data_IF_481049677062
#
_entry.id   IF_481049677062
#
_cell.length_a   1.000
_cell.length_b   1.000
_cell.length_c   1.000
_cell.angle_alpha   90.00
_cell.angle_beta   90.00
_cell.angle_gamma   90.00
#
_symmetry.space_group_name_H-M   'P 1'
#
loop_
_entity.id
_entity.type
_entity.pdbx_description
1 polymer ?
#
# COMPACT_ATOMS: atom_id res chain seq x y z
N UNK A 1 7.60 -5.76 -19.56
CA UNK A 1 7.00 -4.80 -18.31
C UNK A 1 7.91 -3.35 -18.68
N UNK A 2 7.08 -2.85 -18.65
CA UNK A 2 7.95 -1.07 -19.17
C UNK A 2 8.42 -0.35 -17.84
N UNK A 3 9.95 -1.06 -17.65
CA UNK A 3 10.27 -0.66 -16.31
C UNK A 3 10.13 0.71 -16.04
N UNK A 4 10.68 1.58 -16.32
CA UNK A 4 10.83 3.22 -16.38
C UNK A 4 9.58 3.41 -16.00
N UNK A 5 8.59 3.29 -16.96
CA UNK A 5 6.74 3.58 -16.59
C UNK A 5 6.58 3.46 -14.92
N UNK A 6 6.53 2.03 -14.95
CA UNK A 6 6.11 0.94 -13.49
C UNK A 6 7.15 1.62 -12.35
N UNK A 7 8.32 2.43 -12.28
CA UNK A 7 8.87 2.64 -11.46
C UNK A 7 8.47 4.02 -10.97
N UNK A 8 7.56 4.90 -12.17
CA UNK A 8 7.65 6.18 -11.85
C UNK A 8 5.96 5.90 -10.87
N UNK A 9 5.43 4.74 -11.31
CA UNK A 9 4.19 4.95 -10.44
C UNK A 9 4.51 4.27 -9.08
N UNK A 10 5.26 3.32 -9.36
CA UNK A 10 6.28 3.06 -7.75
C UNK A 10 6.69 4.10 -6.68
N UNK A 11 6.81 5.09 -7.38
CA UNK A 11 7.89 5.88 -6.41
C UNK A 11 6.39 6.96 -6.32
N UNK A 12 5.52 7.08 -6.87
CA UNK A 12 4.15 7.90 -6.08
C UNK A 12 3.70 7.11 -5.30
N UNK A 13 3.26 5.48 -5.30
CA UNK A 13 3.00 4.74 -4.20
C UNK A 13 3.53 5.32 -3.02
N UNK A 14 4.86 4.93 -2.99
CA UNK A 14 5.96 5.08 -1.88
C UNK A 14 5.98 6.31 -1.10
N UNK A 15 5.30 7.56 -1.90
CA UNK A 15 5.55 8.78 -1.27
C UNK A 15 3.86 8.94 -0.53
N UNK A 16 2.82 7.87 -1.11
CA UNK A 16 1.64 8.40 -0.18
C UNK A 16 1.90 7.42 0.93
N UNK A 17 2.35 5.71 0.37
CA UNK A 17 2.51 4.87 1.52
C UNK A 17 3.52 5.51 3.07
N UNK A 18 4.61 6.10 2.38
CA UNK A 18 5.34 6.92 3.50
C UNK A 18 4.25 7.59 4.54
N UNK A 19 3.53 8.64 3.99
CA UNK A 19 2.90 9.24 4.44
C UNK A 19 1.59 9.16 5.65
N UNK A 20 1.26 7.63 4.81
CA UNK A 20 0.15 7.30 5.79
C UNK A 20 0.89 5.79 6.60
N UNK A 21 2.29 5.93 6.67
CA UNK A 21 3.12 5.02 7.68
C UNK A 21 2.57 3.36 7.47
N UNK A 22 2.15 3.12 6.38
CA UNK A 22 2.49 2.27 5.73
C UNK A 22 3.68 1.30 5.22
N UNK A 23 4.24 0.89 6.18
CA UNK A 23 5.90 0.34 6.08
C UNK A 23 5.93 -0.56 5.32
N UNK A 24 5.07 -1.88 4.83
CA UNK A 24 4.93 -2.97 4.76
C UNK A 24 5.19 -2.49 2.61
N UNK A 25 4.14 -1.85 2.24
CA UNK A 25 4.21 -1.21 1.12
C UNK A 25 5.28 -0.21 0.55
N UNK A 26 5.70 0.19 1.57
CA UNK A 26 7.29 1.53 1.11
C UNK A 26 8.50 0.77 1.13
N UNK A 27 8.42 -0.50 1.97
CA UNK A 27 9.51 -1.59 1.17
C UNK A 27 9.56 -2.27 0.40
N UNK A 28 8.39 -2.56 -0.05
CA UNK A 28 8.26 -3.14 -1.32
C UNK A 28 8.21 -2.59 -2.62
N UNK A 29 8.10 -0.84 -2.18
CA UNK A 29 7.90 -0.33 -3.49
C UNK A 29 9.29 -0.32 -3.55
N UNK A 30 10.31 -0.08 -2.00
CA UNK A 30 11.93 0.53 -2.35
C UNK A 30 12.73 -0.83 -2.93
N UNK A 31 12.26 -2.03 -2.32
CA UNK A 31 12.82 -3.57 -3.19
C UNK A 31 12.81 -3.17 -4.72
N UNK A 32 11.07 -2.98 -5.32
CA UNK A 32 11.24 -2.73 -6.85
C UNK A 32 12.42 -1.56 -7.10
N UNK A 33 12.62 -0.15 -6.65
CA UNK A 33 13.28 0.37 -6.89
C UNK A 33 14.91 -0.13 -7.37
N UNK A 34 15.14 -0.93 -6.12
CA UNK A 34 16.59 -1.33 -6.51
C UNK A 34 16.46 -2.61 -7.80
N UNK A 35 15.84 -3.31 -7.21
CA UNK A 35 15.60 -4.32 -8.44
C UNK A 35 15.87 -3.37 -10.19
N UNK A 36 14.80 -2.32 -10.19
CA UNK A 36 15.09 -1.38 -11.20
C UNK A 36 16.70 -0.92 -12.12
N UNK A 37 17.46 -0.44 -11.02
CA UNK A 37 18.43 0.19 -10.92
C UNK A 37 19.40 -1.10 -11.60
N UNK A 38 19.29 -2.31 -11.15
CA UNK A 38 19.81 -3.66 -11.16
C UNK A 38 19.54 -4.02 -12.25
N UNK A 39 18.69 -3.63 -13.39
CA UNK A 39 18.04 -4.17 -14.33
C UNK A 39 17.46 -5.54 -14.22
N UNK A 40 17.33 -5.89 -13.08
CA UNK A 40 16.72 -7.45 -12.51
C UNK A 40 15.67 -7.40 -13.15
N UNK A 41 14.89 -8.17 -14.06
CA UNK A 41 13.93 -8.23 -14.35
C UNK A 41 12.80 -9.16 -13.97
N UNK A 42 13.68 -10.05 -13.19
CA UNK A 42 12.41 -11.58 -12.44
C UNK A 42 12.45 -10.41 -10.72
N UNK A 43 13.81 -9.87 -10.30
CA UNK A 43 13.41 -8.84 -9.16
C UNK A 43 11.97 -7.57 -9.23
N UNK A 44 12.30 -7.11 -10.34
CA UNK A 44 11.01 -5.93 -10.24
C UNK A 44 9.76 -7.10 -10.51
N UNK A 45 9.72 -8.13 -10.98
CA UNK A 45 7.90 -8.59 -10.95
C UNK A 45 8.09 -9.21 -9.08
N UNK A 46 8.95 -10.05 -8.99
CA UNK A 46 8.92 -10.43 -7.39
C UNK A 46 8.25 -9.36 -6.32
N UNK A 47 9.01 -8.40 -6.63
CA UNK A 47 8.62 -6.74 -5.79
C UNK A 47 7.34 -6.16 -6.36
N UNK A 48 6.77 -6.53 -7.47
CA UNK A 48 5.84 -5.86 -7.76
C UNK A 48 4.45 -7.03 -7.42
N UNK A 49 4.89 -8.36 -7.56
CA UNK A 49 3.93 -9.16 -6.75
C UNK A 49 3.68 -8.78 -5.31
N UNK A 50 4.82 -8.54 -4.35
CA UNK A 50 4.84 -8.35 -2.44
C UNK A 50 3.91 -6.66 -2.60
N UNK A 51 4.06 -5.65 -3.95
CA UNK A 51 3.51 -4.74 -3.71
C UNK A 51 1.55 -4.86 -3.51
N UNK A 52 1.88 -5.47 -4.40
CA UNK A 52 0.12 -5.40 -4.77
C UNK A 52 -0.51 -6.63 -3.50
N UNK A 53 0.50 -7.61 -3.08
CA UNK A 53 -0.22 -8.43 -1.91
C UNK A 53 -0.32 -7.33 -0.84
N UNK A 54 0.63 -6.29 -0.52
CA UNK A 54 0.57 -5.58 0.73
C UNK A 54 -0.34 -4.67 0.50
N UNK A 55 -0.67 -4.08 -0.84
CA UNK A 55 -1.71 -3.24 -0.99
C UNK A 55 -3.32 -3.58 -0.49
N UNK A 56 -3.24 -4.77 -1.33
CA UNK A 56 -4.82 -5.23 -0.56
C UNK A 56 -5.32 -5.47 0.79
N UNK A 57 -4.03 -5.91 1.06
CA UNK A 57 -3.65 -6.19 2.82
C UNK A 57 -4.05 -4.61 3.85
N UNK A 58 -3.38 -4.21 2.82
CA UNK A 58 -3.77 -2.68 3.92
C UNK A 58 -5.21 -2.15 3.53
N UNK A 59 -5.44 -2.41 2.43
CA UNK A 59 -6.71 -2.19 1.73
C UNK A 59 -8.16 -2.60 2.90
N UNK A 60 -7.75 -3.79 2.89
CA UNK A 60 -8.98 -4.64 3.75
C UNK A 60 -8.78 -4.07 5.66
N UNK A 61 -7.59 -3.72 5.63
CA UNK A 61 -7.70 -3.15 7.07
C UNK A 61 -8.17 -1.97 7.51
N UNK A 62 -8.00 -0.90 6.31
CA UNK A 62 -8.89 0.40 6.13
C UNK A 62 -10.12 0.10 6.14
N UNK A 63 -10.74 -0.65 5.14
CA UNK A 63 -12.04 -0.92 5.21
C UNK A 63 -12.19 -1.23 6.54
N UNK A 64 -11.66 -2.66 7.18
CA UNK A 64 -12.07 -2.71 8.80
C UNK A 64 -12.37 -1.49 9.58
N UNK A 65 -11.13 -0.99 9.72
CA UNK A 65 -11.18 0.13 11.06
C UNK A 65 -12.48 1.25 10.33
N UNK A 66 -12.48 1.92 8.86
CA UNK A 66 -13.64 2.60 8.76
C UNK A 66 -15.09 1.89 9.14
N UNK A 67 -15.05 0.59 8.94
CA UNK A 67 -16.66 0.21 9.42
C UNK A 67 -16.98 -0.13 10.88
N UNK A 68 -15.71 -0.24 11.60
CA UNK A 68 -15.78 -0.17 13.10
C UNK A 68 -16.21 1.27 13.28
N UNK A 69 -14.93 2.19 12.90
CA UNK A 69 -15.38 3.62 13.75
C UNK A 69 -16.87 3.76 13.14
N UNK A 70 -18.10 3.55 12.13
CA UNK A 70 -18.80 3.51 11.74
C UNK A 70 -19.73 3.53 12.78
N UNK A 71 -19.39 2.14 12.99
CA UNK A 71 -20.30 1.51 14.01
C UNK A 71 -20.15 1.93 15.48
N UNK A 72 -19.24 2.77 15.81
CA UNK A 72 -18.60 3.20 17.30
C UNK A 72 -19.39 4.76 17.41
N UNK A 73 -19.38 5.38 16.17
CA UNK A 73 -20.35 6.76 15.97
C UNK A 73 -21.47 6.61 16.14
N UNK A 74 -22.24 5.43 15.70
CA UNK A 74 -23.30 5.20 15.27
C UNK A 74 -24.20 4.62 17.06
N UNK A 75 -23.38 4.44 17.37
CA UNK A 75 -23.76 3.88 18.82
C UNK A 75 -23.77 4.77 20.21
N UNK A 76 -22.60 5.26 19.77
CA UNK A 76 -21.80 6.66 20.96
C UNK A 76 -23.38 7.89 20.91
N UNK A 77 -23.84 7.72 19.45
CA UNK A 77 -24.89 9.20 19.15
C UNK A 77 -26.25 8.92 19.38
N UNK A 78 -26.50 7.44 19.44
CA UNK A 78 -27.84 6.42 19.68
C UNK A 78 -27.96 6.77 21.30
N UNK A 79 -26.96 6.62 22.10
CA UNK A 79 -27.15 6.79 23.86
C UNK A 79 -28.01 7.77 24.40
N UNK A 80 -28.19 9.00 23.48
CA UNK A 80 -28.85 10.14 24.16
C UNK A 80 -30.56 10.16 23.55
N UNK A 81 -30.51 9.51 22.96
CA UNK A 81 -31.96 9.45 22.53
C UNK A 81 -32.66 8.70 23.42
#
# INVERSE_FOLDING_TARGET
>A
MNIPAVESYVQTIKGSSTTIGSQSITLACNEFCRASERNNIAGCHKALLQLIREFYHTKDVFKKIIELERKIIHLATKTHA
#
